data_IF_703867444593
#
_entry.id   IF_703867444593
#
_cell.length_a   1.000
_cell.length_b   1.000
_cell.length_c   1.000
_cell.angle_alpha   90.00
_cell.angle_beta   90.00
_cell.angle_gamma   90.00
#
_symmetry.space_group_name_H-M   'P 1'
#
loop_
_entity.id
_entity.type
_entity.pdbx_description
1 polymer ?
#
# COMPACT_ATOMS: atom_id res chain seq x y z
N UNK A 1 -14.60 6.11 14.89
CA UNK A 1 -13.63 6.63 15.12
C UNK A 1 -13.05 5.39 14.77
N UNK A 2 -11.47 6.23 14.39
CA UNK A 2 -10.46 5.47 14.11
C UNK A 2 -9.16 5.94 14.63
N UNK A 3 -7.93 5.88 14.70
CA UNK A 3 -6.63 5.87 15.28
C UNK A 3 -5.84 5.47 14.40
N UNK A 4 -4.32 5.98 14.31
CA UNK A 4 -3.57 5.78 14.24
C UNK A 4 -3.12 4.84 13.79
N UNK A 5 -2.96 3.58 15.14
CA UNK A 5 -3.20 2.06 14.86
C UNK A 5 -3.88 1.38 14.35
N UNK A 6 -5.15 2.09 13.49
CA UNK A 6 -6.24 1.07 13.02
C UNK A 6 -5.56 1.02 11.15
N UNK A 7 -4.93 1.58 10.38
CA UNK A 7 -4.53 1.77 9.27
C UNK A 7 -2.87 1.18 9.27
N UNK A 8 -2.08 1.41 10.33
CA UNK A 8 -0.57 0.93 10.52
C UNK A 8 -0.45 -0.37 11.16
N UNK A 9 -0.46 -0.18 12.37
CA UNK A 9 -0.16 -1.25 13.27
C UNK A 9 -0.86 -2.53 13.64
N UNK A 10 -2.39 -1.81 13.40
CA UNK A 10 -3.62 -3.23 13.63
C UNK A 10 -4.10 -3.15 12.52
N UNK A 11 -4.15 -3.13 11.48
CA UNK A 11 -4.66 -2.80 9.85
C UNK A 11 -4.92 -4.97 9.80
N UNK A 12 -3.67 -5.48 10.09
CA UNK A 12 -3.59 -7.01 10.51
C UNK A 12 -4.70 -7.66 10.74
N UNK A 13 -5.18 -6.86 11.84
CA UNK A 13 -6.02 -7.55 12.72
C UNK A 13 -7.53 -8.04 12.43
N UNK A 14 -7.92 -6.16 11.19
CA UNK A 14 -8.83 -5.88 10.75
C UNK A 14 -9.10 -7.08 9.13
N UNK A 15 -7.74 -6.93 8.87
CA UNK A 15 -7.89 -7.73 7.46
C UNK A 15 -7.69 -9.84 7.61
N UNK A 16 -7.33 -10.27 8.63
CA UNK A 16 -7.46 -11.25 9.11
C UNK A 16 -9.38 -11.96 10.06
N UNK A 17 -9.86 -10.74 10.19
CA UNK A 17 -10.72 -10.97 11.08
C UNK A 17 -11.93 -11.07 9.96
N UNK A 18 -11.55 -10.16 8.88
CA UNK A 18 -12.26 -9.83 7.39
C UNK A 18 -12.32 -11.55 6.57
N UNK A 19 -11.61 -12.48 6.98
CA UNK A 19 -11.05 -13.35 6.40
C UNK A 19 -10.55 -13.19 5.03
N UNK A 20 -9.48 -12.50 4.88
CA UNK A 20 -8.33 -11.81 3.77
C UNK A 20 -7.26 -12.11 3.90
N UNK A 21 -6.61 -12.30 2.97
CA UNK A 21 -4.85 -12.61 3.03
C UNK A 21 -4.29 -11.13 2.90
N UNK A 22 -3.29 -10.97 4.38
CA UNK A 22 -2.24 -9.55 3.89
C UNK A 22 -1.91 -9.35 2.99
N UNK A 23 -1.09 -10.14 2.13
CA UNK A 23 -0.69 -10.02 0.98
C UNK A 23 -1.47 -8.98 -0.20
N UNK A 24 -2.44 -9.47 -0.10
CA UNK A 24 -3.35 -8.54 -0.86
C UNK A 24 -3.17 -7.21 -0.56
N UNK A 25 -2.75 -6.74 0.46
CA UNK A 25 -2.73 -5.26 0.86
C UNK A 25 -1.13 -4.95 1.27
N UNK A 26 -0.15 -5.48 1.84
CA UNK A 26 0.81 -4.75 1.84
C UNK A 26 2.03 -6.75 2.00
N UNK A 27 2.89 -6.98 1.48
CA UNK A 27 4.07 -7.72 1.49
C UNK A 27 5.50 -7.75 1.70
N UNK A 28 6.39 -8.21 2.09
CA UNK A 28 7.80 -8.60 2.39
C UNK A 28 8.39 -8.73 1.20
N UNK A 29 9.42 -7.60 0.78
CA UNK A 29 9.89 -7.74 -0.31
C UNK A 29 11.62 -7.72 -0.29
N UNK A 30 12.49 -8.50 -0.72
CA UNK A 30 13.66 -8.98 -0.25
C UNK A 30 14.30 -7.67 -1.44
N UNK A 31 15.08 -6.59 -0.81
CA UNK A 31 15.77 -5.99 -2.29
C UNK A 31 17.40 -5.86 -2.17
N UNK A 32 17.98 -6.71 -3.33
CA UNK A 32 19.27 -6.89 -3.15
C UNK A 32 20.67 -5.26 -2.93
N UNK A 33 21.32 -5.29 -1.88
CA UNK A 33 21.75 -4.21 -1.66
C UNK A 33 23.19 -4.39 -1.51
N UNK A 34 23.90 -5.38 -2.76
CA UNK A 34 25.34 -5.67 -3.25
C UNK A 34 25.69 -6.47 -1.93
N UNK A 35 26.83 -7.63 -2.53
CA UNK A 35 27.57 -8.39 -1.54
C UNK A 35 26.77 -10.08 -1.69
N UNK A 36 25.60 -9.60 -2.30
CA UNK A 36 24.90 -10.75 -1.58
C UNK A 36 23.90 -10.92 -0.42
N UNK A 37 23.70 -9.44 -0.22
CA UNK A 37 22.89 -9.37 0.83
C UNK A 37 21.57 -8.41 0.57
N UNK A 38 20.84 -9.05 1.03
CA UNK A 38 19.03 -8.76 0.83
C UNK A 38 18.56 -8.20 2.11
N UNK A 39 17.62 -6.78 2.06
CA UNK A 39 17.03 -6.27 2.74
C UNK A 39 15.56 -6.35 2.71
N UNK A 40 15.11 -6.90 3.60
CA UNK A 40 13.22 -6.88 3.61
C UNK A 40 12.75 -5.32 3.94
N UNK A 41 11.96 -5.23 3.16
CA UNK A 41 11.26 -4.19 3.03
C UNK A 41 9.69 -4.77 2.96
N UNK A 42 8.88 -3.71 3.95
CA UNK A 42 6.98 -3.57 3.33
C UNK A 42 6.70 -3.57 2.23
N UNK A 43 6.51 -3.52 1.55
CA UNK A 43 5.65 -2.64 0.36
C UNK A 43 3.74 -3.17 0.44
N UNK A 44 3.30 -1.87 0.15
CA UNK A 44 1.77 -1.32 -0.06
C UNK A 44 1.26 -1.74 -1.50
N UNK A 45 0.51 -2.34 -1.64
CA UNK A 45 0.04 -2.84 -2.75
C UNK A 45 -1.57 -1.93 -2.56
N UNK A 46 -1.94 -1.22 -3.93
CA UNK A 46 -3.17 -0.35 -4.02
C UNK A 46 -4.45 -0.68 -3.46
N UNK A 47 -4.66 -2.20 -2.87
CA UNK A 47 -5.42 -2.78 -2.25
C UNK A 47 -6.03 -1.95 -0.42
N UNK A 48 -4.52 -1.80 0.04
CA UNK A 48 -4.38 -1.21 1.17
C UNK A 48 -4.85 0.07 0.78
N UNK A 49 -4.46 1.39 -0.21
CA UNK A 49 -4.98 2.17 -0.11
C UNK A 49 -6.04 2.70 -0.35
N UNK A 50 -6.68 1.51 -0.85
CA UNK A 50 -8.50 1.11 -0.97
C UNK A 50 -9.17 0.90 -0.76
N UNK A 51 -8.84 0.43 0.74
CA UNK A 51 -9.18 0.40 2.49
C UNK A 51 -10.03 1.30 2.73
N UNK A 52 -11.19 1.23 3.17
CA UNK A 52 -11.73 2.17 4.02
C UNK A 52 -11.28 3.12 5.22
N UNK A 53 -10.04 2.31 6.23
CA UNK A 53 -9.84 2.47 7.24
C UNK A 53 -8.82 3.60 6.72
N UNK A 54 -8.13 3.30 5.64
CA UNK A 54 -6.88 4.06 5.04
C UNK A 54 -7.24 5.44 4.38
N UNK A 55 -8.36 5.23 3.91
CA UNK A 55 -8.87 6.18 3.21
C UNK A 55 -9.36 7.09 4.13
N UNK A 56 -10.50 7.01 5.28
CA UNK A 56 -10.91 8.48 6.07
C UNK A 56 -9.52 8.23 6.75
N UNK A 57 -8.41 7.84 7.33
CA UNK A 57 -7.68 7.78 7.88
C UNK A 57 -6.39 8.72 7.61
N UNK A 58 -5.46 8.23 6.35
CA UNK A 58 -4.81 8.37 6.02
C UNK A 58 -5.30 9.89 5.03
N UNK A 59 -6.41 9.94 4.45
CA UNK A 59 -6.70 10.88 3.10
C UNK A 59 -7.90 11.99 3.75
N UNK A 60 -8.53 11.88 4.93
CA UNK A 60 -10.01 12.37 5.39
C UNK A 60 -11.13 11.55 4.72
N UNK A 61 -10.84 11.43 3.90
CA UNK A 61 -12.01 10.37 2.96
C UNK A 61 -12.05 11.27 1.17
N UNK A 62 -10.92 11.99 1.22
CA UNK A 62 -10.78 12.97 0.13
C UNK A 62 -10.14 12.30 -0.90
N UNK A 63 -10.33 12.83 -2.01
CA UNK A 63 -9.85 12.73 -3.34
C UNK A 63 -8.28 12.73 -3.42
N UNK A 64 -7.44 11.93 -3.94
CA UNK A 64 -6.14 11.96 -3.99
C UNK A 64 -5.41 11.53 -5.51
N UNK A 65 -4.70 12.39 -5.91
CA UNK A 65 -3.94 12.32 -7.35
C UNK A 65 -2.19 11.59 -6.77
N UNK A 66 -1.65 10.63 -6.92
CA UNK A 66 -0.55 10.44 -6.88
C UNK A 66 0.89 11.20 -7.10
N UNK A 67 1.51 11.70 -6.13
CA UNK A 67 2.73 12.58 -6.10
C UNK A 67 2.92 11.87 -7.47
N UNK A 68 4.42 12.82 -7.90
CA UNK A 68 5.06 12.58 -9.28
C UNK A 68 5.87 11.26 -8.15
N UNK A 69 6.33 10.37 -9.14
CA UNK A 69 6.95 9.15 -8.95
C UNK A 69 6.41 8.19 -8.14
N UNK A 70 5.68 8.49 -7.20
CA UNK A 70 4.81 7.78 -6.07
C UNK A 70 4.32 6.41 -6.72
N UNK A 71 3.95 6.37 -7.62
CA UNK A 71 3.67 4.57 -8.16
C UNK A 71 4.73 4.00 -8.96
N UNK A 72 5.54 3.14 -8.43
CA UNK A 72 6.49 2.70 -8.35
C UNK A 72 5.89 1.15 -8.79
N UNK A 73 6.19 0.28 -10.16
CA UNK A 73 6.33 -1.00 -10.72
C UNK A 73 7.88 -1.37 -10.22
N UNK A 74 7.34 -2.98 -9.40
CA UNK A 74 8.58 -3.64 -9.69
C UNK A 74 8.22 -4.69 -10.22
N UNK A 75 9.37 -5.62 -10.45
CA UNK A 75 9.10 -7.41 -10.32
C UNK A 75 9.92 -7.83 -9.22
N UNK A 76 9.22 -9.10 -9.18
CA UNK A 76 10.02 -9.81 -7.95
C UNK A 76 9.83 -11.24 -8.93
N UNK A 77 10.54 -12.24 -7.83
CA UNK A 77 10.57 -13.75 -7.95
C UNK A 77 10.36 -14.54 -6.76
N UNK A 78 9.29 -15.40 -6.31
CA UNK A 78 9.56 -16.09 -5.51
C UNK A 78 10.67 -16.94 -5.55
N UNK A 79 11.84 -16.89 -4.32
CA UNK A 79 12.46 -18.57 -3.76
C UNK A 79 12.48 -18.96 -2.81
N UNK A 80 13.20 -19.69 -2.48
CA UNK A 80 13.06 -20.57 -0.89
C UNK A 80 14.47 -20.57 -0.39
N UNK A 81 14.68 -20.19 0.79
CA UNK A 81 15.43 -20.01 1.79
C UNK A 81 16.56 -21.36 1.97
N UNK A 82 17.50 -21.19 2.75
CA UNK A 82 17.88 -22.97 2.95
C UNK A 82 17.21 -23.44 3.70
N UNK A 83 16.26 -22.74 5.02
CA UNK A 83 15.71 -23.66 5.64
C UNK A 83 14.28 -24.02 5.20
N UNK A 84 13.39 -23.71 3.87
CA UNK A 84 12.63 -24.42 3.09
C UNK A 84 11.46 -22.68 3.46
N UNK A 85 12.20 -21.71 4.06
CA UNK A 85 10.92 -20.54 3.90
C UNK A 85 10.95 -20.09 2.73
N UNK A 86 9.96 -19.31 2.22
CA UNK A 86 9.44 -18.74 0.57
C UNK A 86 9.65 -17.32 1.14
N UNK A 87 10.55 -16.59 0.01
CA UNK A 87 10.63 -14.85 0.21
C UNK A 87 10.51 -14.31 -1.03
N UNK A 88 10.17 -13.06 -1.21
CA UNK A 88 10.07 -12.71 -2.76
C UNK A 88 11.05 -11.48 -2.82
N UNK A 89 12.15 -12.06 -3.91
CA UNK A 89 13.13 -10.86 -4.35
C UNK A 89 12.49 -10.09 -4.96
N UNK A 90 12.55 -8.79 -4.91
CA UNK A 90 12.71 -8.19 -6.15
C UNK A 90 13.99 -7.76 -7.43
N UNK A 91 13.21 -7.83 -8.54
CA UNK A 91 14.30 -8.23 -9.62
C UNK A 91 14.38 -6.78 -10.39
N UNK A 92 13.57 -5.68 -10.34
CA UNK A 92 13.23 -4.52 -11.03
C UNK A 92 12.26 -3.71 -10.10
N UNK A 93 12.56 -2.62 -10.78
CA UNK A 93 11.74 -1.66 -10.14
C UNK A 93 11.60 -0.11 -10.97
N UNK A 94 10.66 0.69 -11.23
CA UNK A 94 10.43 1.82 -12.15
C UNK A 94 9.78 2.47 -11.48
N UNK A 95 9.60 3.76 -11.12
CA UNK A 95 8.94 4.96 -10.68
C UNK A 95 8.09 5.34 -11.69
N UNK A 96 7.03 5.39 -11.52
CA UNK A 96 6.65 5.81 -12.83
C UNK A 96 5.57 7.52 -12.26
N UNK A 97 5.31 8.12 -13.39
CA UNK A 97 4.42 9.81 -12.99
C UNK A 97 3.42 9.76 -13.05
N UNK A 98 3.07 8.59 -13.74
CA UNK A 98 1.32 8.40 -13.51
C UNK A 98 0.74 7.09 -13.24
N UNK A 99 -0.79 6.64 -12.59
CA UNK A 99 -0.82 5.44 -12.33
C UNK A 99 -1.02 4.48 -14.06
N UNK A 100 -1.44 5.29 -14.90
CA UNK A 100 -1.89 4.71 -16.45
C UNK A 100 -0.87 4.67 -17.20
N UNK A 101 0.30 4.75 -16.67
CA UNK A 101 1.59 4.82 -17.11
C UNK A 101 2.56 3.78 -16.65
N UNK A 102 1.80 3.25 -15.34
CA UNK A 102 2.37 2.29 -14.57
C UNK A 102 1.89 0.70 -14.88
N UNK A 103 0.38 1.15 -15.24
CA UNK A 103 -0.48 -0.37 -16.02
C UNK A 103 0.03 -0.45 -17.21
N UNK A 104 0.15 0.28 -18.27
CA UNK A 104 0.56 0.09 -19.81
C UNK A 104 1.42 -0.60 -19.54
N UNK A 105 2.63 -0.16 -18.85
CA UNK A 105 4.18 -0.81 -18.63
C UNK A 105 3.62 -2.30 -18.52
N UNK A 106 2.87 -2.79 -16.88
CA UNK A 106 2.69 -3.94 -16.75
C UNK A 106 2.06 -4.48 -18.14
N UNK A 107 1.43 -4.21 -19.21
CA UNK A 107 0.19 -4.27 -19.65
C UNK A 107 1.05 -5.36 -20.57
N UNK A 108 1.94 -3.94 -20.97
CA UNK A 108 3.10 -4.60 -22.15
C UNK A 108 4.16 -5.54 -21.96
N UNK A 109 4.22 -6.43 -20.44
CA UNK A 109 5.49 -7.25 -20.53
C UNK A 109 4.46 -7.94 -19.14
N UNK A 110 3.86 -8.81 -19.83
CA UNK A 110 2.58 -9.41 -18.80
C UNK A 110 3.03 -11.05 -18.85
N UNK A 111 4.36 -11.46 -18.60
CA UNK A 111 5.17 -12.86 -18.70
C UNK A 111 5.53 -12.39 -17.60
N UNK A 112 5.92 -11.41 -16.52
CA UNK A 112 6.74 -11.64 -14.97
C UNK A 112 5.49 -11.29 -14.09
N UNK A 113 6.35 -11.42 -13.09
CA UNK A 113 5.30 -10.88 -11.78
C UNK A 113 5.33 -9.46 -11.43
N UNK A 114 5.29 -9.23 -11.83
CA UNK A 114 4.60 -7.14 -11.59
C UNK A 114 3.64 -7.19 -10.66
N UNK A 115 4.24 -5.91 -9.73
CA UNK A 115 3.01 -4.90 -8.62
C UNK A 115 3.14 -3.41 -9.01
N UNK A 116 2.53 -3.33 -8.73
CA UNK A 116 2.51 -1.62 -8.20
C UNK A 116 2.16 -1.74 -6.88
N UNK A 117 3.27 -0.63 -6.22
CA UNK A 117 3.63 -0.67 -5.10
C UNK A 117 3.94 0.88 -4.39
N UNK A 118 3.86 0.83 -3.22
CA UNK A 118 4.37 2.14 -2.39
C UNK A 118 5.05 1.59 -1.12
N UNK A 119 6.16 2.57 -1.12
CA UNK A 119 7.27 2.27 0.45
C UNK A 119 6.61 3.65 1.28
N UNK A 120 5.46 4.28 1.27
CA UNK A 120 4.81 4.84 2.22
C UNK A 120 3.47 5.00 2.45
N UNK A 121 2.97 4.49 3.63
CA UNK A 121 1.40 4.16 3.73
C UNK A 121 0.70 5.58 3.56
N UNK A 122 1.35 6.32 3.85
CA UNK A 122 0.75 8.02 3.56
C UNK A 122 0.74 8.45 2.54
N UNK A 123 0.97 7.59 1.19
CA UNK A 123 1.27 8.06 -0.12
C UNK A 123 0.79 7.49 -0.93
N UNK A 124 -0.23 7.71 -1.47
CA UNK A 124 -1.19 6.85 -2.48
C UNK A 124 -0.13 6.46 -3.87
N UNK A 125 -0.48 5.37 -4.24
CA UNK A 125 0.46 5.12 -5.48
C UNK A 125 -0.55 4.96 -6.79
N UNK A 126 -1.98 5.25 -6.31
CA UNK A 126 -2.81 4.74 -7.13
C UNK A 126 -3.90 6.13 -7.15
N UNK A 127 -4.52 6.77 -7.95
CA UNK A 127 -5.71 7.88 -7.91
C UNK A 127 -6.37 6.68 -6.40
N UNK A 128 -7.01 8.15 -5.81
CA UNK A 128 -8.29 7.53 -5.10
C UNK A 128 -9.31 8.51 -5.03
N UNK A 129 -10.73 8.36 -5.78
CA UNK A 129 -11.66 8.77 -5.61
C UNK A 129 -11.98 9.64 -4.32
N UNK A 130 -12.55 10.23 -4.31
CA UNK A 130 -13.68 10.85 -2.71
C UNK A 130 -14.21 9.72 -2.34
N UNK A 131 -14.25 9.60 -0.78
CA UNK A 131 -15.40 8.54 -0.36
C UNK A 131 -16.47 9.34 0.59
N UNK A 132 -17.81 8.93 -0.38
CA UNK A 132 -18.48 9.49 -0.28
C UNK A 132 -19.54 9.31 1.03
N UNK A 133 -20.09 9.79 1.80
CA UNK A 133 -20.80 9.24 2.85
C UNK A 133 -20.44 9.45 4.45
N UNK A 134 -19.16 10.48 3.85
CA UNK A 134 -18.15 10.27 5.13
C UNK A 134 -17.54 11.65 5.83
N UNK A 135 -18.39 12.68 6.78
CA UNK A 135 -17.32 13.76 6.94
C UNK A 135 -16.71 13.89 8.53
N UNK A 136 -15.31 14.26 7.96
CA UNK A 136 -14.51 14.64 9.84
C UNK A 136 -15.23 15.21 10.34
N UNK A 137 -16.17 15.31 11.30
CA UNK A 137 -16.19 16.11 12.78
C UNK A 137 -15.51 16.28 13.78
N UNK A 138 -14.23 15.71 13.94
CA UNK A 138 -13.40 15.78 14.86
C UNK A 138 -12.38 15.40 14.63
N UNK A 139 -11.13 15.79 15.02
CA UNK A 139 -9.44 15.08 15.15
C UNK A 139 -8.79 15.99 15.79
N UNK A 140 -7.85 15.03 16.80
CA UNK A 140 -7.20 15.56 17.95
C UNK A 140 -6.40 16.13 17.40
N UNK A 141 -5.53 17.17 18.14
CA UNK A 141 -4.15 17.73 17.98
C UNK A 141 -3.11 17.15 18.37
N UNK A 142 -3.00 16.14 17.12
CA UNK A 142 -1.68 15.45 17.85
C UNK A 142 -1.01 14.86 16.44
N UNK A 143 0.47 14.46 16.18
CA UNK A 143 1.16 13.93 15.17
C UNK A 143 0.33 12.78 14.70
N UNK A 144 -0.53 11.92 15.73
CA UNK A 144 -0.93 10.94 15.45
C UNK A 144 -2.69 11.00 15.83
N UNK A 145 -3.25 11.89 15.23
CA UNK A 145 -4.84 12.29 15.61
C UNK A 145 -5.50 11.16 16.07
N UNK A 146 -6.51 11.15 16.39
CA UNK A 146 -7.95 10.27 16.53
C UNK A 146 -9.27 11.09 15.35
N UNK A 147 -9.56 10.44 14.97
CA UNK A 147 -10.54 11.16 14.02
C UNK A 147 -11.47 10.36 14.21
N UNK A 148 -12.32 11.46 14.11
CA UNK A 148 -14.42 11.07 14.08
C UNK A 148 -15.03 11.45 12.94
N UNK A 149 -14.97 10.36 12.52
CA UNK A 149 -16.36 10.65 11.51
C UNK A 149 -17.66 10.10 11.24
N UNK A 150 -18.58 11.50 10.60
CA UNK A 150 -20.17 11.00 10.78
C UNK A 150 -20.36 10.65 9.68
N UNK A 151 -21.01 9.76 9.51
CA UNK A 151 -21.82 9.06 8.26
C UNK A 151 -23.13 10.02 7.88
N UNK A 152 -22.87 10.48 6.51
CA UNK A 152 -24.31 11.51 6.01
C UNK A 152 -24.74 10.22 5.07
N UNK A 153 -26.51 10.41 4.76
CA UNK A 153 -27.07 9.74 3.97
C UNK A 153 -27.07 11.16 2.69
#
# INVERSE_FOLDING_TARGET
>A
MIDYAMPVGKFYAQVTWAGKNMSDFYDVYYVPVGGGVLQPHVLYHPAYYNSTVVRLYNFNGEAVVPAENATIVISYRDQVDRQGSGYKEITGSWPFSTYEEARDFISSNASENYKIIAVDPFKSPVPLEKLEHYQLVYATSSPYPVKIFKYTK
#
